data_IF_725600223225
#
_entry.id   IF_725600223225
#
_cell.length_a   1.000
_cell.length_b   1.000
_cell.length_c   1.000
_cell.angle_alpha   90.00
_cell.angle_beta   90.00
_cell.angle_gamma   90.00
#
_symmetry.space_group_name_H-M   'P 1'
#
loop_
_entity.id
_entity.type
_entity.pdbx_description
1 polymer ?
#
# COMPACT_ATOMS: atom_id res chain seq x y z
N UNK A 1 18.69 -12.73 17.35
CA UNK A 1 18.94 -11.83 18.27
C UNK A 1 17.92 -11.39 18.49
N UNK A 2 16.75 -10.93 19.53
CA UNK A 2 15.94 -9.89 19.17
C UNK A 2 16.41 -8.37 18.70
N UNK A 3 16.36 -7.66 18.01
CA UNK A 3 16.47 -6.39 17.61
C UNK A 3 16.61 -4.95 18.48
N UNK A 4 17.91 -4.78 18.99
CA UNK A 4 18.38 -3.97 20.31
C UNK A 4 17.61 -2.32 19.54
N UNK A 5 16.59 -1.74 20.17
CA UNK A 5 16.21 -0.54 20.27
C UNK A 5 17.01 0.56 19.92
N UNK A 6 17.15 1.68 18.90
CA UNK A 6 17.70 2.28 17.93
C UNK A 6 17.09 3.40 19.45
N UNK A 7 16.53 3.88 20.19
CA UNK A 7 16.07 4.47 21.32
C UNK A 7 16.78 4.23 22.25
N UNK A 8 17.32 5.41 22.37
CA UNK A 8 18.21 5.39 23.97
C UNK A 8 17.20 5.63 25.29
N UNK A 9 17.65 5.40 26.24
CA UNK A 9 16.46 5.54 27.70
C UNK A 9 15.74 6.94 27.47
N UNK A 10 16.84 8.26 27.45
CA UNK A 10 16.24 9.39 27.41
C UNK A 10 14.97 9.56 25.91
N UNK A 11 16.00 9.34 24.87
CA UNK A 11 14.53 9.33 23.88
C UNK A 11 13.54 8.68 24.11
N UNK A 12 13.57 7.73 24.65
CA UNK A 12 11.97 6.84 25.22
C UNK A 12 11.15 8.01 26.02
N UNK A 13 11.82 8.32 27.33
CA UNK A 13 11.16 9.65 28.12
C UNK A 13 10.64 11.33 26.98
N UNK A 14 11.37 11.15 26.42
CA UNK A 14 11.05 12.47 25.18
C UNK A 14 10.04 12.22 24.58
N UNK A 15 10.09 11.01 23.95
CA UNK A 15 8.71 10.28 22.89
C UNK A 15 7.38 10.39 23.70
N UNK A 16 7.78 9.52 24.81
CA UNK A 16 6.36 9.88 25.98
C UNK A 16 6.05 11.30 26.75
N UNK A 17 7.12 11.78 26.58
CA UNK A 17 6.69 13.47 26.95
C UNK A 17 5.76 13.94 26.03
N UNK A 18 6.19 13.89 24.63
CA UNK A 18 5.91 14.52 23.52
C UNK A 18 4.58 13.55 22.93
N UNK A 19 4.18 12.38 22.89
CA UNK A 19 3.03 11.83 22.96
C UNK A 19 3.03 10.71 24.41
N UNK A 20 1.99 11.48 24.88
CA UNK A 20 1.40 11.28 26.11
C UNK A 20 0.38 9.68 25.89
N UNK A 21 0.77 8.63 26.79
CA UNK A 21 -0.21 7.58 27.27
C UNK A 21 -1.45 7.94 27.60
N UNK A 22 -1.98 8.69 28.22
CA UNK A 22 -3.39 9.30 28.57
C UNK A 22 -3.98 9.68 27.42
N UNK A 23 -3.50 10.02 26.21
CA UNK A 23 -4.61 10.33 24.91
C UNK A 23 -3.91 9.29 23.68
N UNK A 24 -2.66 8.81 23.93
CA UNK A 24 -2.14 8.00 22.82
C UNK A 24 -1.64 6.44 23.58
N UNK A 25 -2.29 5.57 22.56
CA UNK A 25 -1.36 4.43 22.32
C UNK A 25 -0.32 4.06 21.07
N UNK A 26 0.70 4.18 21.97
CA UNK A 26 1.73 4.20 21.07
C UNK A 26 2.40 2.57 20.37
N UNK A 27 2.27 2.18 19.04
CA UNK A 27 2.50 0.99 18.77
C UNK A 27 3.95 0.62 18.66
N UNK A 28 4.63 1.40 18.01
CA UNK A 28 6.15 0.90 17.70
C UNK A 28 7.05 2.58 17.82
N UNK A 29 8.15 2.66 17.94
CA UNK A 29 8.80 4.04 17.83
C UNK A 29 10.38 3.75 17.41
N UNK A 30 11.00 4.67 16.64
CA UNK A 30 12.52 4.29 16.16
C UNK A 30 13.00 5.59 15.34
N UNK A 31 14.69 5.48 15.20
CA UNK A 31 14.87 6.56 14.63
C UNK A 31 14.95 6.60 13.44
N UNK A 32 14.64 7.47 12.68
CA UNK A 32 13.96 7.88 11.28
C UNK A 32 14.83 8.99 10.67
N UNK A 33 14.73 9.49 9.23
CA UNK A 33 14.33 10.87 8.87
C UNK A 33 13.75 10.59 7.78
N UNK A 34 13.01 12.13 7.24
CA UNK A 34 11.86 12.24 6.62
C UNK A 34 12.27 12.53 5.13
N UNK A 35 11.67 11.74 3.83
CA UNK A 35 12.20 12.59 2.51
C UNK A 35 10.95 12.61 2.05
N UNK A 36 10.84 13.91 0.79
CA UNK A 36 9.93 13.96 -0.07
C UNK A 36 10.31 13.66 -1.57
N UNK A 37 9.17 13.28 -2.27
CA UNK A 37 9.61 13.55 -3.61
C UNK A 37 8.99 14.78 -3.78
N UNK A 38 10.01 15.72 -3.68
CA UNK A 38 9.57 17.44 -4.17
C UNK A 38 10.78 18.21 -4.00
N UNK A 39 10.96 19.26 -4.95
CA UNK A 39 10.02 19.35 -5.96
C UNK A 39 9.83 18.76 -7.16
N UNK A 40 11.41 17.53 -7.27
CA UNK A 40 11.27 16.82 -8.31
C UNK A 40 10.56 15.56 -8.20
N UNK A 41 9.14 15.41 -8.50
CA UNK A 41 8.99 13.76 -8.28
C UNK A 41 9.80 12.42 -8.64
N UNK A 42 10.75 13.11 -9.68
CA UNK A 42 11.31 11.52 -9.79
C UNK A 42 12.77 11.63 -8.61
N UNK A 43 12.78 12.87 -7.72
CA UNK A 43 13.85 12.52 -6.97
C UNK A 43 13.70 12.73 -5.36
N UNK A 44 14.16 12.06 -4.62
CA UNK A 44 13.96 12.35 -3.27
C UNK A 44 14.94 13.28 -2.36
N UNK A 45 14.25 14.40 -1.76
CA UNK A 45 14.94 15.37 -0.93
C UNK A 45 14.54 14.90 0.29
N UNK A 46 16.03 15.16 1.13
CA UNK A 46 15.94 14.93 2.41
C UNK A 46 14.36 16.37 3.04
N UNK A 47 13.88 16.05 3.73
CA UNK A 47 13.21 17.56 4.64
C UNK A 47 13.92 18.39 5.57
N UNK A 48 14.83 17.69 6.16
CA UNK A 48 15.64 18.25 7.36
C UNK A 48 15.16 17.76 8.90
N UNK A 49 13.79 16.64 8.56
CA UNK A 49 13.28 16.25 9.88
C UNK A 49 13.89 14.62 10.24
N UNK A 50 14.04 15.05 11.15
CA UNK A 50 14.81 13.50 11.86
C UNK A 50 15.12 13.46 13.30
N UNK A 51 15.13 12.06 13.93
CA UNK A 51 14.22 12.01 14.90
C UNK A 51 13.37 10.63 15.49
N UNK A 52 12.86 10.54 16.39
CA UNK A 52 11.46 9.53 16.80
C UNK A 52 10.85 9.31 15.69
N UNK A 53 10.43 8.43 14.58
CA UNK A 53 9.44 8.06 14.15
C UNK A 53 8.62 7.39 15.25
N UNK A 54 7.31 7.27 15.17
CA UNK A 54 6.19 7.17 16.36
C UNK A 54 4.93 7.10 15.07
N UNK A 55 4.35 5.72 15.41
CA UNK A 55 3.20 4.60 14.90
C UNK A 55 2.83 5.15 16.21
N UNK A 56 1.43 5.90 16.34
CA UNK A 56 0.46 5.74 17.47
C UNK A 56 -0.96 5.81 17.13
N UNK A 57 -1.66 5.27 17.79
CA UNK A 57 -3.35 5.73 17.84
C UNK A 57 -3.43 6.84 18.77
N UNK A 58 -4.09 7.67 18.39
CA UNK A 58 -4.95 8.71 19.10
C UNK A 58 -6.43 7.64 19.62
N UNK A 59 -6.45 7.86 21.11
CA UNK A 59 -7.28 7.28 21.62
C UNK A 59 -8.33 7.89 22.03
N UNK A 60 -8.45 9.99 22.49
CA UNK A 60 -9.01 10.47 22.18
C UNK A 60 -9.58 10.83 21.32
N UNK A 61 -9.24 10.78 19.57
CA UNK A 61 -9.78 11.14 18.44
C UNK A 61 -10.31 9.42 18.15
N UNK A 62 -10.81 9.03 18.55
CA UNK A 62 -11.92 7.58 18.38
C UNK A 62 -10.46 6.32 17.92
N UNK A 63 -9.17 6.25 17.87
CA UNK A 63 -8.31 5.69 17.95
C UNK A 63 -7.46 5.77 16.08
N UNK A 64 -7.86 6.67 16.06
CA UNK A 64 -7.32 7.26 14.72
C UNK A 64 -5.75 7.19 14.67
N UNK A 65 -5.26 6.28 13.56
CA UNK A 65 -3.66 6.47 13.49
C UNK A 65 -2.70 7.49 13.06
N UNK A 66 -1.79 8.10 13.73
CA UNK A 66 -0.88 9.06 13.30
C UNK A 66 0.82 8.19 13.09
N UNK A 67 1.67 9.17 11.91
CA UNK A 67 2.86 8.91 12.12
C UNK A 67 3.50 10.35 12.63
N UNK A 68 4.14 10.39 13.50
CA UNK A 68 4.81 11.59 14.01
C UNK A 68 6.00 11.35 14.35
N UNK A 69 7.01 12.46 13.65
CA UNK A 69 8.32 12.42 14.18
C UNK A 69 8.38 13.76 15.51
N UNK A 70 8.87 12.71 16.30
CA UNK A 70 9.58 13.88 17.84
C UNK A 70 10.98 14.14 17.38
N UNK A 71 10.99 15.42 17.97
CA UNK A 71 12.78 15.55 18.21
C UNK A 71 13.25 15.40 19.12
N UNK A 72 14.62 14.49 18.62
CA UNK A 72 15.77 14.15 19.98
C UNK A 72 16.54 14.94 20.12
N UNK A 73 16.97 16.11 19.08
CA UNK A 73 18.26 16.90 19.50
C UNK A 73 17.67 18.14 20.61
N UNK A 74 16.74 18.94 20.46
CA UNK A 74 15.85 19.85 20.89
C UNK A 74 14.85 19.05 21.90
N UNK A 75 13.60 20.18 22.36
CA UNK A 75 12.35 19.86 22.61
C UNK A 75 11.35 20.52 22.23
N UNK A 76 11.79 20.21 21.10
CA UNK A 76 10.27 20.91 20.26
C UNK A 76 9.27 20.25 20.20
N UNK A 77 9.49 18.89 21.24
CA UNK A 77 8.61 17.73 20.79
C UNK A 77 8.41 17.12 19.38
N UNK A 78 6.94 17.03 19.03
CA UNK A 78 6.30 16.29 17.53
C UNK A 78 6.55 17.52 16.60
N UNK A 79 7.60 17.41 15.68
CA UNK A 79 7.80 18.00 14.81
C UNK A 79 7.29 18.20 13.56
N UNK A 80 6.58 16.79 13.13
CA UNK A 80 5.98 16.52 12.14
C UNK A 80 4.73 15.46 12.36
N UNK A 81 3.74 15.22 11.54
CA UNK A 81 2.86 14.50 11.60
C UNK A 81 1.87 14.24 10.35
N UNK A 82 1.51 12.58 10.57
CA UNK A 82 0.76 13.08 9.44
C UNK A 82 -0.22 11.45 9.70
N UNK A 83 -1.89 11.53 9.30
CA UNK A 83 -3.14 11.19 9.22
C UNK A 83 -2.46 9.77 8.43
N UNK A 84 -3.16 8.51 9.24
CA UNK A 84 -2.85 6.94 8.48
C UNK A 84 -4.84 7.10 8.15
N UNK A 85 -5.32 7.64 6.95
CA UNK A 85 -6.47 7.64 6.37
C UNK A 85 -6.89 6.23 6.17
N UNK A 86 -8.19 6.02 6.08
CA UNK A 86 -8.64 4.66 5.27
C UNK A 86 -8.41 4.26 3.64
N UNK A 87 -7.86 2.72 3.83
CA UNK A 87 -6.97 2.66 2.27
C UNK A 87 -5.69 2.63 2.15
N UNK A 88 -5.13 3.57 3.78
CA UNK A 88 -3.49 3.61 3.05
C UNK A 88 -2.69 2.46 2.71
N UNK A 89 -2.06 3.15 1.81
CA UNK A 89 -0.84 2.12 1.24
C UNK A 89 0.36 2.69 1.85
N UNK A 90 1.27 1.38 1.89
CA UNK A 90 2.28 1.79 2.71
C UNK A 90 3.25 0.66 2.40
N UNK A 91 4.71 1.01 1.36
CA UNK A 91 5.90 0.48 0.38
C UNK A 91 6.90 0.37 1.80
N UNK A 92 7.34 -1.10 1.22
CA UNK A 92 8.68 -1.07 2.07
C UNK A 92 9.74 -1.27 0.86
N UNK A 93 9.86 -0.80 0.10
CA UNK A 93 10.69 -0.27 -1.42
C UNK A 93 12.13 -0.90 -0.92
N UNK A 94 12.83 -0.65 -0.24
CA UNK A 94 14.17 -1.68 0.22
C UNK A 94 13.63 -1.76 1.96
N UNK A 95 14.99 -2.57 2.41
CA UNK A 95 15.26 -2.74 4.00
C UNK A 95 15.05 -1.88 5.36
N UNK A 96 15.95 -0.13 4.58
CA UNK A 96 15.50 0.77 5.53
C UNK A 96 15.05 1.94 4.73
N UNK A 97 13.83 1.64 3.67
CA UNK A 97 13.67 2.83 3.01
C UNK A 97 12.37 2.65 3.04
N UNK A 98 11.09 3.14 3.79
CA UNK A 98 9.31 2.82 3.29
C UNK A 98 9.16 4.18 2.47
N UNK A 99 7.93 4.20 1.95
CA UNK A 99 7.11 5.34 1.26
C UNK A 99 5.92 5.14 0.90
N UNK A 100 4.53 5.94 0.90
CA UNK A 100 3.95 5.90 1.10
C UNK A 100 3.44 7.42 0.20
N UNK A 101 2.07 7.57 0.00
CA UNK A 101 1.83 8.81 -0.97
C UNK A 101 1.08 9.40 0.24
N UNK A 102 1.50 11.02 0.16
CA UNK A 102 1.28 12.14 0.83
C UNK A 102 0.22 12.88 -0.21
N UNK A 103 -0.50 14.04 0.49
CA UNK A 103 -1.66 14.60 -0.27
C UNK A 103 -0.96 15.12 -1.62
N UNK A 104 0.45 15.95 -1.26
CA UNK A 104 0.99 16.69 -2.42
C UNK A 104 2.06 15.36 -3.15
N UNK A 105 2.83 14.57 -2.52
CA UNK A 105 3.95 14.14 -3.04
C UNK A 105 4.61 12.91 -2.16
N UNK A 106 4.69 12.00 -2.93
CA UNK A 106 5.28 11.22 -2.29
C UNK A 106 6.26 10.96 -0.97
N UNK A 107 6.14 10.47 0.24
CA UNK A 107 6.94 10.58 1.41
C UNK A 107 7.79 9.22 1.70
N UNK A 108 8.82 9.17 2.15
CA UNK A 108 10.08 8.33 2.48
C UNK A 108 9.93 8.59 3.72
N UNK A 109 10.25 7.45 4.39
CA UNK A 109 11.29 7.00 5.80
C UNK A 109 12.15 6.36 5.44
N UNK A 110 12.98 6.84 6.07
CA UNK A 110 14.68 5.75 6.36
C UNK A 110 14.83 6.27 7.38
N UNK A 111 15.08 4.85 7.63
CA UNK A 111 15.23 3.97 9.21
C UNK A 111 16.78 4.42 9.34
N UNK A 112 17.26 3.92 10.81
CA UNK A 112 18.90 3.93 11.32
C UNK A 112 19.06 2.09 11.00
N UNK A 113 18.04 1.32 11.34
CA UNK A 113 18.46 0.34 11.63
C UNK A 113 17.13 -1.14 10.64
N UNK A 114 17.92 -1.45 10.31
CA UNK A 114 16.92 -2.48 8.78
C UNK A 114 15.91 -3.45 9.82
N UNK A 115 16.17 -4.19 10.69
CA UNK A 115 15.86 -4.87 11.61
C UNK A 115 14.20 -4.03 12.28
N UNK A 116 14.70 -3.07 12.88
CA UNK A 116 13.29 -2.12 13.31
C UNK A 116 12.97 -2.03 12.14
N UNK A 117 13.40 -1.58 11.32
CA UNK A 117 12.27 -1.10 9.81
C UNK A 117 11.32 -2.34 9.40
N UNK A 118 11.98 -3.22 9.58
CA UNK A 118 10.95 -4.53 9.20
C UNK A 118 9.49 -4.62 10.25
N UNK A 119 10.56 -4.24 11.35
CA UNK A 119 9.51 -4.70 12.72
C UNK A 119 7.91 -3.45 12.39
N UNK A 120 8.54 -2.40 12.24
CA UNK A 120 7.72 -1.28 11.86
C UNK A 120 6.52 -1.51 10.48
N UNK A 121 7.04 -2.18 9.67
CA UNK A 121 6.57 -2.28 8.35
C UNK A 121 5.21 -3.45 8.90
N UNK A 122 5.63 -4.11 9.46
CA UNK A 122 5.00 -5.25 10.10
C UNK A 122 3.97 -4.90 11.12
N UNK A 123 4.11 -3.59 11.78
CA UNK A 123 3.26 -3.36 12.63
C UNK A 123 2.38 -2.11 11.97
N UNK A 124 2.87 -1.81 11.13
CA UNK A 124 1.73 -0.73 10.38
C UNK A 124 1.00 -1.59 9.66
N UNK A 125 1.33 -2.50 8.74
CA UNK A 125 0.42 -3.55 7.90
C UNK A 125 -0.72 -3.96 8.57
N UNK A 126 -0.34 -4.84 9.95
CA UNK A 126 -0.91 -5.57 10.77
C UNK A 126 -2.00 -4.53 11.74
N UNK A 127 -1.47 -3.25 11.25
CA UNK A 127 -2.18 -1.95 12.42
C UNK A 127 -3.77 -1.59 11.26
N UNK A 128 -3.02 -1.64 10.21
CA UNK A 128 -3.79 -1.30 8.70
C UNK A 128 -5.30 -1.86 8.83
N UNK A 129 -4.63 -3.43 8.30
CA UNK A 129 -5.57 -4.82 8.37
C UNK A 129 -6.46 -5.00 9.51
N UNK A 130 -6.00 -4.62 10.48
CA UNK A 130 -7.86 -4.52 11.58
C UNK A 130 -8.30 -2.79 11.70
N UNK A 131 -7.89 -2.14 11.11
CA UNK A 131 -8.42 -0.56 11.04
C UNK A 131 -9.54 -0.92 9.64
N UNK A 132 -9.68 -2.37 9.08
CA UNK A 132 -10.67 -2.56 7.75
C UNK A 132 -11.32 -2.93 8.67
N UNK A 133 -12.42 -2.82 9.48
CA UNK A 133 -13.22 -3.24 9.70
C UNK A 133 -14.63 -3.90 9.15
N UNK A 134 -15.27 -4.92 9.11
CA UNK A 134 -16.05 -5.56 8.05
C UNK A 134 -17.53 -4.78 8.06
N UNK A 135 -17.64 -4.10 6.58
CA UNK A 135 -18.47 -3.84 6.07
C UNK A 135 -19.78 -4.67 6.24
N UNK A 136 -20.46 -4.33 7.24
CA UNK A 136 -22.27 -4.47 7.27
C UNK A 136 -22.27 -5.09 9.08
N UNK A 137 -22.59 -3.90 10.02
CA UNK A 137 -23.50 -4.43 11.04
C UNK A 137 -25.09 -4.69 10.30
N UNK A 138 -25.22 -6.13 10.75
CA UNK A 138 -26.44 -6.84 10.75
C UNK A 138 -27.10 -6.51 12.07
N UNK A 139 -28.09 -5.86 12.24
CA UNK A 139 -28.40 -5.83 13.80
C UNK A 139 -28.41 -6.93 14.51
N UNK A 140 -28.45 -7.28 15.91
CA UNK A 140 -29.11 -7.74 17.52
C UNK A 140 -29.59 -8.58 16.95
N UNK A 141 -29.60 -9.99 17.49
CA UNK A 141 -30.47 -10.91 18.16
C UNK A 141 -29.77 -11.10 19.93
N UNK A 142 -30.74 -10.62 20.91
CA UNK A 142 -30.38 -10.73 22.53
C UNK A 142 -30.78 -12.31 22.96
N UNK A 143 -29.67 -12.86 22.92
CA UNK A 143 -29.57 -14.04 24.29
C UNK A 143 -28.11 -14.08 25.10
N UNK A 144 -28.72 -13.78 26.56
CA UNK A 144 -28.01 -14.30 27.57
C UNK A 144 -26.89 -14.76 27.84
N UNK A 145 -25.83 -14.34 28.64
CA UNK A 145 -24.69 -14.74 30.00
C UNK A 145 -24.88 -16.23 29.87
N UNK A 146 -23.33 -16.33 29.79
CA UNK A 146 -22.47 -16.94 31.26
C UNK A 146 -20.66 -16.88 30.99
N UNK A 147 -20.74 -16.77 31.87
CA UNK A 147 -18.87 -16.51 32.37
C UNK A 147 -18.11 -18.07 32.38
N UNK A 148 -16.94 -17.69 31.73
CA UNK A 148 -15.36 -18.77 32.14
C UNK A 148 -14.53 -18.36 31.13
N UNK A 149 -13.31 -18.68 30.75
CA UNK A 149 -12.49 -18.83 29.76
C UNK A 149 -11.51 -20.04 30.69
N UNK A 150 -12.12 -20.87 29.30
CA UNK A 150 -11.57 -22.44 29.88
C UNK A 150 -11.28 -22.82 28.03
N UNK A 151 -10.16 -22.82 27.90
CA UNK A 151 -9.36 -23.80 27.01
C UNK A 151 -10.39 -24.42 25.61
N UNK A 152 -9.96 -23.38 24.60
CA UNK A 152 -10.43 -24.05 22.85
C UNK A 152 -9.92 -25.34 22.74
N UNK A 153 -11.26 -26.46 22.49
CA UNK A 153 -10.95 -27.71 22.39
C UNK A 153 -11.41 -27.91 20.71
N UNK A 154 -10.77 -28.70 20.11
CA UNK A 154 -10.70 -29.01 18.73
C UNK A 154 -12.13 -29.18 18.30
N UNK A 155 -13.46 -29.40 19.22
CA UNK A 155 -14.85 -28.89 18.47
C UNK A 155 -15.07 -27.58 18.36
N UNK A 156 -14.58 -26.75 18.44
CA UNK A 156 -14.71 -25.45 18.65
C UNK A 156 -14.24 -24.60 17.32
N UNK A 157 -13.32 -25.53 16.58
CA UNK A 157 -13.07 -24.97 15.25
C UNK A 157 -14.13 -25.72 14.46
N UNK A 158 -15.47 -25.09 14.30
CA UNK A 158 -15.98 -25.49 13.03
C UNK A 158 -15.25 -25.59 11.62
N UNK A 159 -15.42 -26.32 10.73
CA UNK A 159 -15.04 -26.00 9.11
C UNK A 159 -15.36 -24.72 8.81
N UNK A 160 -14.86 -24.08 7.66
CA UNK A 160 -15.54 -22.69 6.78
C UNK A 160 -16.89 -22.93 6.77
N UNK A 161 -17.48 -21.51 6.77
CA UNK A 161 -18.63 -20.99 6.70
C UNK A 161 -19.11 -21.52 4.91
N UNK A 162 -19.83 -22.12 5.01
CA UNK A 162 -20.61 -22.77 3.60
C UNK A 162 -20.80 -21.59 3.11
N UNK A 163 -20.20 -20.93 1.66
CA UNK A 163 -19.93 -20.30 0.65
C UNK A 163 -19.23 -19.30 1.23
N UNK A 164 -18.06 -19.33 2.22
CA UNK A 164 -17.05 -18.50 2.36
C UNK A 164 -15.63 -18.97 1.13
N UNK A 165 -16.06 -19.85 0.60
CA UNK A 165 -15.34 -20.06 -0.35
C UNK A 165 -15.25 -18.59 -1.36
N UNK A 166 -14.38 -17.49 -1.53
CA UNK A 166 -14.19 -16.77 -2.61
C UNK A 166 -13.62 -17.62 -3.59
N UNK A 167 -14.45 -17.56 -4.61
CA UNK A 167 -14.10 -17.65 -6.32
C UNK A 167 -12.68 -16.86 -6.58
N UNK A 168 -11.51 -17.04 -6.67
CA UNK A 168 -11.00 -16.27 -7.07
C UNK A 168 -10.87 -16.41 -9.02
N UNK A 169 -10.69 -15.42 -9.37
CA UNK A 169 -10.62 -15.19 -10.91
C UNK A 169 -10.12 -16.58 -11.25
N UNK A 170 -11.22 -17.11 -12.10
CA UNK A 170 -11.03 -18.40 -12.85
C UNK A 170 -11.02 -18.43 -14.25
N UNK A 171 -9.41 -17.96 -15.05
CA UNK A 171 -9.73 -18.37 -16.73
C UNK A 171 -9.55 -20.05 -16.76
N UNK A 172 -10.09 -20.51 -17.69
CA UNK A 172 -10.00 -21.56 -17.87
C UNK A 172 -10.61 -22.46 -19.42
N UNK A 173 -10.71 -23.31 -20.45
CA UNK A 173 -10.96 -23.54 -21.56
C UNK A 173 -11.92 -24.63 -20.95
N UNK A 174 -13.40 -24.14 -21.90
CA UNK A 174 -14.36 -25.41 -21.69
C UNK A 174 -14.09 -25.65 -23.24
N UNK A 175 -14.37 -26.85 -23.60
CA UNK A 175 -14.26 -27.87 -25.10
C UNK A 175 -16.05 -27.55 -25.63
N UNK A 176 -16.97 -26.78 -25.41
CA UNK A 176 -17.85 -26.48 -26.21
C UNK A 176 -18.03 -24.69 -26.13
N UNK A 177 -17.08 -24.27 -25.28
CA UNK A 177 -17.32 -22.99 -25.29
C UNK A 177 -16.53 -22.01 -25.63
N UNK A 178 -14.96 -22.99 -25.52
CA UNK A 178 -13.51 -22.16 -25.90
C UNK A 178 -12.93 -21.79 -24.48
N UNK A 179 -12.74 -20.30 -24.56
CA UNK A 179 -11.62 -19.60 -23.63
C UNK A 179 -13.64 -18.96 -22.52
N UNK A 180 -13.44 -19.16 -21.17
CA UNK A 180 -14.12 -18.75 -20.44
C UNK A 180 -13.71 -18.09 -19.27
N UNK A 181 -13.71 -16.98 -19.17
CA UNK A 181 -13.70 -16.09 -17.95
C UNK A 181 -14.35 -15.69 -16.98
N UNK A 182 -14.41 -16.14 -15.90
CA UNK A 182 -15.09 -16.02 -14.81
C UNK A 182 -14.68 -14.64 -13.64
N UNK A 183 -15.09 -13.88 -13.64
CA UNK A 183 -15.09 -12.07 -12.93
C UNK A 183 -13.26 -11.75 -13.04
N UNK A 184 -13.31 -11.91 -14.56
CA UNK A 184 -12.12 -11.27 -15.47
C UNK A 184 -12.79 -10.53 -16.09
N UNK A 185 -11.63 -8.86 -16.46
CA UNK A 185 -11.74 -7.94 -17.38
C UNK A 185 -12.13 -8.28 -18.59
N UNK A 186 -13.28 -8.09 -19.23
CA UNK A 186 -13.37 -8.42 -20.87
C UNK A 186 -12.22 -7.88 -21.98
N UNK A 187 -11.37 -7.37 -21.68
CA UNK A 187 -10.00 -6.55 -22.30
C UNK A 187 -9.05 -7.92 -22.28
N UNK A 188 -9.69 -9.03 -21.32
CA UNK A 188 -8.67 -9.97 -21.45
C UNK A 188 -8.90 -11.08 -22.47
N UNK A 189 -10.31 -11.04 -23.03
CA UNK A 189 -10.62 -12.37 -24.13
C UNK A 189 -9.90 -11.28 -25.55
N UNK A 190 -10.05 -10.40 -25.43
CA UNK A 190 -9.59 -9.63 -26.76
C UNK A 190 -7.77 -10.02 -26.98
N UNK A 191 -7.58 -9.76 -25.67
CA UNK A 191 -5.83 -9.97 -25.68
C UNK A 191 -5.51 -11.14 -26.34
N UNK A 192 -6.27 -12.60 -25.39
CA UNK A 192 -5.42 -14.12 -25.88
C UNK A 192 -6.58 -14.08 -27.59
N UNK A 193 -7.28 -13.92 -28.10
CA UNK A 193 -7.72 -14.03 -29.37
C UNK A 193 -6.60 -13.12 -30.29
N UNK A 194 -6.27 -12.01 -29.69
CA UNK A 194 -4.88 -11.13 -30.25
C UNK A 194 -3.83 -12.23 -30.53
N UNK A 195 -3.22 -13.03 -29.38
CA UNK A 195 -2.57 -13.98 -29.35
C UNK A 195 -2.60 -15.01 -30.56
N UNK A 196 -3.57 -15.71 -30.38
CA UNK A 196 -3.84 -16.49 -31.95
C UNK A 196 -3.96 -16.06 -32.98
N UNK A 197 -4.01 -14.66 -33.11
CA UNK A 197 -4.55 -14.06 -34.40
C UNK A 197 -2.60 -13.81 -34.67
N UNK A 198 -1.36 -13.69 -33.78
CA UNK A 198 0.06 -13.48 -33.97
C UNK A 198 0.75 -14.75 -34.39
N UNK A 199 -0.39 -16.13 -34.31
CA UNK A 199 0.10 -17.52 -34.60
C UNK A 199 0.51 -18.41 -33.19
N UNK A 200 0.44 -18.35 -32.19
CA UNK A 200 0.45 -18.52 -30.52
C UNK A 200 -1.15 -19.69 -30.97
N UNK A 201 -0.90 -21.10 -30.64
CA UNK A 201 -1.32 -22.01 -31.07
C UNK A 201 -2.28 -22.22 -29.38
N UNK A 202 -3.40 -22.74 -29.46
CA UNK A 202 -4.41 -22.36 -28.19
C UNK A 202 -3.76 -23.10 -26.86
N UNK A 203 -3.25 -24.54 -27.85
CA UNK A 203 -2.66 -25.56 -26.43
C UNK A 203 -1.67 -24.78 -25.72
N UNK A 204 -0.95 -23.93 -26.15
CA UNK A 204 0.28 -23.44 -25.80
C UNK A 204 -0.25 -22.47 -24.90
N UNK A 205 -1.03 -21.52 -25.16
CA UNK A 205 -1.92 -20.31 -24.09
C UNK A 205 -2.54 -20.84 -23.33
N UNK A 206 -3.05 -22.54 -23.15
CA UNK A 206 -3.56 -23.04 -21.94
C UNK A 206 -2.77 -23.74 -21.47
N UNK A 207 -1.70 -24.07 -22.04
CA UNK A 207 -0.41 -24.75 -21.15
C UNK A 207 0.12 -23.34 -20.19
N UNK A 208 0.60 -22.65 -20.69
CA UNK A 208 1.33 -20.97 -20.33
C UNK A 208 0.37 -20.24 -19.43
N UNK A 209 -1.13 -20.40 -19.02
CA UNK A 209 -2.23 -19.56 -18.77
C UNK A 209 -1.65 -18.78 -17.26
N UNK A 210 -0.51 -19.59 -16.64
CA UNK A 210 -0.36 -18.56 -15.33
C UNK A 210 0.74 -18.04 -15.44
N UNK A 211 1.58 -18.47 -17.00
CA UNK A 211 2.66 -17.28 -16.97
C UNK A 211 2.21 -15.82 -17.85
N UNK A 212 1.19 -16.34 -18.68
CA UNK A 212 0.49 -14.93 -19.29
C UNK A 212 -0.39 -14.31 -18.24
N UNK A 213 -0.82 -14.76 -17.75
CA UNK A 213 -1.47 -13.90 -16.16
C UNK A 213 -0.21 -13.07 -15.60
N UNK A 214 0.52 -13.53 -15.15
CA UNK A 214 1.81 -13.11 -14.55
C UNK A 214 2.20 -11.63 -14.98
N UNK A 215 2.80 -12.00 -16.53
CA UNK A 215 3.24 -11.00 -17.30
C UNK A 215 2.44 -9.90 -17.75
N UNK A 216 1.04 -10.17 -17.73
CA UNK A 216 0.07 -9.49 -18.48
C UNK A 216 -0.07 -8.35 -16.77
N UNK A 217 0.52 -8.91 -15.83
CA UNK A 217 -0.37 -8.42 -14.51
C UNK A 217 1.27 -7.71 -13.79
N UNK A 218 2.27 -8.15 -14.56
CA UNK A 218 3.24 -7.86 -13.92
C UNK A 218 3.58 -6.69 -15.54
N UNK A 219 3.44 -6.47 -16.68
CA UNK A 219 3.05 -5.72 -17.33
C UNK A 219 2.06 -4.10 -17.51
N UNK A 220 0.91 -4.89 -16.71
CA UNK A 220 -0.24 -3.41 -15.97
C UNK A 220 0.74 -3.38 -14.99
N UNK A 221 1.03 -3.35 -13.97
CA UNK A 221 2.08 -2.47 -12.78
C UNK A 221 2.98 -1.86 -13.44
N UNK A 222 3.73 -2.33 -14.91
CA UNK A 222 4.83 -1.36 -15.11
C UNK A 222 4.60 -0.63 -16.89
N UNK A 223 3.55 -0.80 -17.01
CA UNK A 223 2.83 0.26 -17.91
C UNK A 223 2.36 1.37 -18.01
N UNK A 224 2.74 2.26 -16.51
CA UNK A 224 3.03 3.14 -16.18
C UNK A 224 4.89 3.64 -16.55
N UNK A 225 5.50 2.93 -17.15
CA UNK A 225 6.82 3.19 -17.31
C UNK A 225 6.67 3.16 -19.13
N UNK A 226 6.13 2.73 -19.42
CA UNK A 226 6.22 2.45 -21.37
C UNK A 226 4.53 2.25 -22.21
N UNK A 227 4.21 3.67 -22.33
CA UNK A 227 3.16 3.88 -23.25
C UNK A 227 4.44 3.68 -24.58
N UNK A 228 3.36 2.71 -25.75
CA UNK A 228 3.64 2.37 -27.05
C UNK A 228 3.38 4.70 -27.35
N UNK A 229 4.84 4.77 -27.94
CA UNK A 229 4.45 6.28 -28.51
C UNK A 229 3.58 5.71 -29.41
N UNK A 230 2.04 6.30 -29.52
CA UNK A 230 1.51 6.86 -30.52
C UNK A 230 1.92 7.60 -31.64
N UNK A 231 2.07 7.36 -32.64
CA UNK A 231 2.56 8.13 -34.10
C UNK A 231 1.70 9.38 -33.92
N UNK A 232 2.40 10.24 -33.39
CA UNK A 232 1.45 11.54 -33.37
C UNK A 232 1.49 11.84 -35.08
N UNK A 233 0.34 11.47 -35.88
CA UNK A 233 0.84 12.35 -37.51
C UNK A 233 0.80 13.78 -37.11
N UNK A 234 1.93 13.86 -38.03
CA UNK A 234 2.74 15.51 -37.85
C UNK A 234 1.68 16.28 -39.02
N UNK A 235 1.05 17.25 -37.96
CA UNK A 235 0.37 18.47 -37.86
C UNK A 235 0.81 19.36 -38.63
N UNK A 236 1.34 19.59 -40.47
CA UNK A 236 1.83 20.59 -40.62
C UNK A 236 1.57 21.86 -40.48
N UNK A 237 2.46 22.99 -39.62
CA UNK A 237 2.43 24.10 -39.20
C UNK A 237 1.69 24.83 -40.67
N UNK A 238 0.99 25.66 -40.83
CA UNK A 238 0.41 26.25 -42.33
C UNK A 238 1.78 27.28 -41.75
N UNK A 239 2.26 28.00 -43.26
CA UNK A 239 3.41 29.04 -43.62
C UNK A 239 3.35 30.07 -42.79
N UNK A 240 3.88 31.03 -42.16
CA UNK A 240 3.85 32.21 -42.00
C UNK A 240 2.90 33.21 -43.18
N UNK A 241 2.07 34.28 -42.98
CA UNK A 241 1.79 34.65 -43.87
C UNK A 241 2.79 36.14 -44.29
N UNK A 242 2.77 36.27 -45.49
CA UNK A 242 3.89 37.22 -46.58
C UNK A 242 3.68 39.07 -45.65
N UNK A 243 5.34 39.23 -45.76
CA UNK A 243 5.23 40.52 -44.96
C UNK A 243 4.49 41.65 -46.17
N UNK A 244 3.95 42.65 -45.38
CA UNK A 244 2.99 43.84 -45.79
C UNK A 244 4.27 44.95 -46.79
N UNK A 245 3.93 44.35 -48.16
CA UNK A 245 4.85 45.69 -49.28
C UNK A 245 4.20 47.23 -48.76
N UNK A 246 4.89 47.60 -48.28
CA UNK A 246 4.92 49.27 -48.68
C UNK A 246 5.17 49.84 -49.80
N UNK A 247 4.28 50.28 -50.32
CA UNK A 247 4.58 50.98 -51.79
C UNK A 247 2.64 52.34 -51.18
#
# INVERSE_FOLDING_TARGET
MPAQSTLSDDDKTKVKSAVPKSSNKIIFALLARIYYAYPDPNAWSYAGLQGALVVARDTAKGGTMYFRMVDLAGTRGVIWEHEVYDGFEYFSDRPFFHSFPGDECMIGFVFADEGEAKAFHKKVTTALSKNKAPAKAKAKSTKSKSKTPGKIDKSMISGPTQGSFIHVAHMGYDSEKGFTSSNVDPSWMAFLDQLQSMGVDKSVIEHDMEFIQNFVRDAQNNASATAPAEQKAEKKKKPPPPAPRRH
#
